data_IF_835362378803
#
_entry.id   IF_835362378803
#
_cell.length_a   1.000
_cell.length_b   1.000
_cell.length_c   1.000
_cell.angle_alpha   90.00
_cell.angle_beta   90.00
_cell.angle_gamma   90.00
#
_symmetry.space_group_name_H-M   'P 1'
#
loop_
_entity.id
_entity.type
_entity.pdbx_description
1 polymer ?
#
# COMPACT_ATOMS: atom_id res chain seq x y z
N UNK A 1 8.40 -2.50 9.76
CA UNK A 1 9.54 -1.59 9.04
C UNK A 1 9.00 -0.30 9.29
N UNK A 2 10.00 0.65 10.17
CA UNK A 2 9.47 2.14 10.25
C UNK A 2 9.53 2.71 8.55
N UNK A 3 8.26 3.31 8.21
CA UNK A 3 8.33 4.54 7.04
C UNK A 3 8.28 5.92 7.57
N UNK A 4 9.30 6.44 6.62
CA UNK A 4 9.83 7.87 6.89
C UNK A 4 8.36 8.39 6.78
N UNK A 5 6.99 8.26 6.54
CA UNK A 5 5.97 8.86 6.08
C UNK A 5 4.95 8.23 6.98
N UNK A 6 4.53 9.78 7.76
CA UNK A 6 3.31 9.60 8.25
C UNK A 6 2.52 9.08 8.39
N UNK A 7 1.86 8.59 6.99
CA UNK A 7 0.42 7.99 6.32
C UNK A 7 0.87 6.71 5.63
N UNK A 8 1.90 6.42 5.80
CA UNK A 8 2.30 5.01 5.43
C UNK A 8 2.41 4.22 6.23
N UNK A 9 1.61 2.85 6.06
CA UNK A 9 1.91 1.42 7.22
C UNK A 9 2.13 0.40 6.34
N UNK A 10 2.83 -0.56 7.45
CA UNK A 10 2.84 -1.83 6.90
C UNK A 10 1.63 -2.44 7.43
N UNK A 11 0.10 -3.06 6.81
CA UNK A 11 -0.53 -4.01 7.41
C UNK A 11 -0.72 -5.58 7.64
N UNK A 12 -0.08 -5.87 9.19
CA UNK A 12 -0.30 -7.53 9.52
C UNK A 12 -1.56 -7.80 9.13
N UNK A 13 -1.92 -9.03 7.94
CA UNK A 13 -2.72 -9.42 7.82
C UNK A 13 -3.19 -11.00 9.02
N UNK A 14 -4.82 -11.43 9.16
CA UNK A 14 -4.51 -12.54 9.36
C UNK A 14 -4.35 -13.73 8.14
N UNK A 15 -3.43 -14.70 8.72
CA UNK A 15 -3.11 -15.47 7.74
C UNK A 15 -3.12 -17.20 8.37
N UNK A 16 -4.17 -17.65 7.73
CA UNK A 16 -3.80 -19.54 8.62
C UNK A 16 -3.19 -20.56 7.65
N UNK A 17 -2.08 -21.19 7.79
CA UNK A 17 -2.08 -22.28 7.24
C UNK A 17 -2.29 -23.49 7.71
N UNK A 18 -2.38 -24.61 6.62
CA UNK A 18 -2.55 -25.94 6.96
C UNK A 18 -1.84 -26.92 5.48
N UNK A 19 -2.18 -27.91 5.68
CA UNK A 19 -1.33 -29.05 4.77
C UNK A 19 -1.73 -28.53 2.79
N UNK A 20 -2.87 -27.83 2.99
CA UNK A 20 -3.77 -27.86 1.63
C UNK A 20 -3.04 -26.42 1.02
N UNK A 21 -2.43 -25.53 2.18
CA UNK A 21 -2.26 -23.82 1.65
C UNK A 21 -2.13 -23.03 3.21
N UNK A 22 -2.57 -21.40 2.56
CA UNK A 22 -2.63 -20.18 3.18
C UNK A 22 -3.81 -20.00 3.15
N UNK A 23 -4.97 -19.64 3.67
CA UNK A 23 -6.14 -18.49 3.64
C UNK A 23 -5.78 -17.67 4.32
N UNK A 24 -5.75 -16.24 4.09
CA UNK A 24 -5.67 -14.84 4.33
C UNK A 24 -7.06 -13.99 4.19
N UNK A 25 -7.16 -13.19 4.91
CA UNK A 25 -7.83 -12.13 4.88
C UNK A 25 -7.26 -10.63 4.29
N UNK A 26 -7.45 -10.38 2.70
CA UNK A 26 -6.79 -9.57 2.43
C UNK A 26 -7.59 -8.17 2.86
N UNK A 27 -8.66 -7.67 3.14
CA UNK A 27 -9.50 -7.30 3.79
C UNK A 27 -9.65 -7.60 4.99
N UNK A 28 -10.06 -6.50 6.18
CA UNK A 28 -10.72 -7.18 7.38
C UNK A 28 -11.00 -4.97 7.97
N UNK A 29 -12.21 -4.67 7.57
CA UNK A 29 -12.54 -3.75 8.71
C UNK A 29 -11.67 -3.44 10.07
N UNK A 30 -11.55 -3.93 11.15
CA UNK A 30 -11.19 -4.25 11.93
C UNK A 30 -9.33 -3.73 11.96
N UNK A 31 -8.62 -4.68 11.03
CA UNK A 31 -7.39 -4.01 10.70
C UNK A 31 -7.80 -2.46 10.56
N UNK A 32 -8.52 -1.47 9.87
CA UNK A 32 -8.19 -0.41 10.03
C UNK A 32 -8.66 0.48 10.96
N UNK A 33 -9.51 -0.22 11.76
CA UNK A 33 -9.80 0.66 12.90
C UNK A 33 -8.97 0.18 14.07
N UNK A 34 -8.37 -0.57 14.11
CA UNK A 34 -6.96 -0.80 15.03
C UNK A 34 -6.05 0.71 14.68
N UNK A 35 -6.15 0.92 13.33
CA UNK A 35 -5.36 2.50 12.88
C UNK A 35 -5.86 3.59 12.99
N UNK A 36 -6.84 3.92 13.43
CA UNK A 36 -8.03 4.90 13.66
C UNK A 36 -7.59 5.65 12.21
N UNK A 37 -8.45 4.35 11.36
CA UNK A 37 -8.34 4.62 9.82
C UNK A 37 -9.46 4.58 9.49
N UNK A 38 -10.26 4.02 10.67
CA UNK A 38 -12.01 2.75 10.30
C UNK A 38 -12.98 3.53 10.07
N UNK A 39 -13.12 5.04 9.92
CA UNK A 39 -13.87 5.81 10.14
C UNK A 39 -14.49 6.38 8.87
N UNK A 40 -13.81 6.12 7.98
CA UNK A 40 -14.43 6.73 6.67
C UNK A 40 -13.39 5.86 5.06
N UNK A 41 -12.87 4.59 5.68
CA UNK A 41 -13.03 3.41 4.20
C UNK A 41 -13.79 3.17 3.80
N UNK A 42 -14.21 3.60 2.10
CA UNK A 42 -14.89 3.10 1.28
C UNK A 42 -13.64 2.57 0.43
N UNK A 43 -14.05 1.02 0.14
CA UNK A 43 -13.73 0.60 -1.06
C UNK A 43 -14.39 0.29 -2.60
N UNK A 44 -13.73 1.23 -3.05
CA UNK A 44 -14.18 1.84 -4.71
C UNK A 44 -13.76 1.17 -5.58
N UNK A 45 -12.59 0.64 -5.54
CA UNK A 45 -12.34 -0.49 -6.64
C UNK A 45 -11.07 -1.24 -6.30
N UNK A 46 -11.14 -2.63 -6.95
CA UNK A 46 -10.05 -3.38 -6.98
C UNK A 46 -9.47 -3.67 -8.01
N UNK A 47 -8.05 -3.98 -7.84
CA UNK A 47 -7.17 -3.97 -9.43
C UNK A 47 -6.14 -5.27 -9.03
N UNK A 48 -5.86 -6.03 -10.20
CA UNK A 48 -5.25 -6.63 -10.39
C UNK A 48 -4.15 -6.32 -11.33
N UNK A 49 -2.50 -6.34 -11.25
CA UNK A 49 -2.32 -6.24 -12.61
C UNK A 49 -0.44 -7.37 -12.01
N UNK A 50 -0.19 -8.09 -13.11
CA UNK A 50 0.84 -8.80 -13.96
C UNK A 50 1.94 -8.26 -14.36
N UNK A 51 3.03 -8.17 -14.00
CA UNK A 51 4.10 -7.57 -14.93
C UNK A 51 5.65 -8.29 -15.09
N UNK A 52 6.13 -8.13 -15.89
CA UNK A 52 6.97 -9.12 -16.33
C UNK A 52 8.32 -8.61 -15.47
N UNK A 53 9.42 -9.05 -15.64
CA UNK A 53 10.73 -8.94 -14.92
C UNK A 53 11.18 -7.25 -15.54
N UNK A 54 11.71 -6.22 -14.85
CA UNK A 54 12.38 -4.65 -15.03
C UNK A 54 11.10 -4.14 -15.39
N UNK A 55 9.44 -4.12 -15.10
CA UNK A 55 8.73 -3.58 -15.95
C UNK A 55 8.53 -2.37 -14.55
N UNK A 56 8.35 -1.19 -15.01
CA UNK A 56 8.23 0.11 -13.79
C UNK A 56 6.66 0.47 -13.96
N UNK A 57 5.83 1.11 -13.10
CA UNK A 57 4.91 1.51 -13.61
C UNK A 57 4.79 3.01 -12.15
N UNK A 58 4.51 4.01 -12.85
CA UNK A 58 4.57 5.21 -12.37
C UNK A 58 5.08 6.12 -12.88
N UNK A 59 5.42 7.82 -12.51
CA UNK A 59 4.58 8.16 -10.99
C UNK A 59 3.47 8.45 -11.06
N UNK A 60 2.26 7.57 -10.14
CA UNK A 60 1.21 7.87 -10.29
C UNK A 60 0.79 8.89 -9.04
N UNK A 61 0.39 10.05 -9.56
CA UNK A 61 -0.32 10.11 -8.17
C UNK A 61 -1.91 11.27 -8.23
N UNK A 62 -2.68 11.36 -7.40
CA UNK A 62 -3.77 12.04 -7.95
C UNK A 62 -3.61 13.09 -6.71
N UNK A 63 -4.81 14.19 -6.62
CA UNK A 63 -4.84 15.09 -5.81
C UNK A 63 -7.04 15.69 -5.33
N UNK A 64 -6.95 15.99 -4.27
CA UNK A 64 -8.39 15.87 -4.06
C UNK A 64 -8.92 17.22 -6.18
N UNK A 65 -10.27 16.29 -5.67
CA UNK A 65 -11.24 15.89 -4.84
C UNK A 65 -11.12 13.97 -5.02
N UNK A 66 -10.20 13.65 -5.81
CA UNK A 66 -10.14 12.21 -6.99
C UNK A 66 -8.87 11.63 -5.98
N UNK A 67 -8.13 12.00 -4.63
CA UNK A 67 -7.25 11.62 -3.87
C UNK A 67 -7.70 9.82 -3.64
N UNK A 68 -6.86 9.18 -4.01
CA UNK A 68 -7.21 7.94 -3.52
C UNK A 68 -6.39 7.25 -2.66
N UNK A 69 -6.62 6.31 -1.30
CA UNK A 69 -5.68 5.57 -0.34
C UNK A 69 -5.70 4.10 -0.81
N UNK A 70 -4.72 3.92 -1.10
CA UNK A 70 -4.54 2.21 -1.23
C UNK A 70 -3.75 0.99 -0.58
N UNK A 71 -4.31 -0.16 -0.77
CA UNK A 71 -3.94 -1.07 -0.21
C UNK A 71 -3.09 -1.73 -0.94
N UNK A 72 -2.09 -2.38 -1.23
CA UNK A 72 -1.02 -3.18 -1.60
C UNK A 72 -0.58 -4.07 -1.25
N UNK A 73 -0.90 -5.40 -2.20
CA UNK A 73 -0.36 -6.80 -1.99
C UNK A 73 0.00 -7.31 -3.13
N UNK A 74 1.50 -8.15 -2.24
CA UNK A 74 2.14 -9.07 -3.57
C UNK A 74 1.96 -10.36 -3.23
N UNK A 75 1.18 -10.83 -4.38
CA UNK A 75 0.82 -12.37 -4.45
C UNK A 75 1.32 -13.60 -5.06
N UNK A 76 2.53 -12.99 -5.75
CA UNK A 76 3.32 -13.61 -6.34
C UNK A 76 4.61 -12.35 -7.16
N UNK A 77 5.62 -13.54 -6.46
CA UNK A 77 7.19 -12.91 -6.88
C UNK A 77 7.43 -11.79 -5.80
N UNK A 78 8.49 -10.61 -6.43
CA UNK A 78 8.87 -9.37 -5.68
C UNK A 78 8.44 -8.27 -6.44
N UNK A 79 8.62 -6.79 -5.54
CA UNK A 79 8.12 -5.52 -5.84
C UNK A 79 8.79 -4.98 -5.62
N UNK A 80 9.65 -4.13 -5.82
CA UNK A 80 10.03 -2.43 -5.45
C UNK A 80 9.08 -1.50 -5.85
N UNK A 81 8.81 -1.01 -4.61
CA UNK A 81 7.60 0.10 -4.01
C UNK A 81 8.19 1.44 -3.59
N UNK A 82 8.13 2.67 -4.21
CA UNK A 82 8.70 3.74 -3.58
C UNK A 82 7.40 4.86 -4.14
N UNK A 83 7.58 5.52 -2.81
CA UNK A 83 6.41 5.92 -1.94
C UNK A 83 6.90 7.44 -1.80
N UNK A 84 6.30 8.69 -3.00
CA UNK A 84 7.34 9.56 -2.41
C UNK A 84 5.76 10.98 -1.55
N UNK A 85 6.37 11.59 -1.29
CA UNK A 85 5.65 12.49 -0.22
C UNK A 85 5.26 13.50 -1.40
N UNK A 86 4.04 14.07 -1.92
CA UNK A 86 3.95 15.21 -3.01
C UNK A 86 3.92 16.56 -1.87
N UNK A 87 3.69 16.48 -0.84
CA UNK A 87 3.31 17.83 -0.05
C UNK A 87 1.99 17.97 -0.07
N UNK A 88 1.50 19.52 0.06
CA UNK A 88 0.01 19.77 0.08
C UNK A 88 -0.48 19.96 1.39
N UNK A 89 -1.84 20.71 1.43
CA UNK A 89 -2.65 21.36 2.88
C UNK A 89 -2.47 20.36 4.00
N UNK A 90 -2.55 18.63 3.61
CA UNK A 90 -2.75 17.72 4.08
C UNK A 90 -1.40 16.89 4.67
N UNK A 91 -0.50 17.50 3.55
CA UNK A 91 0.39 16.29 3.63
C UNK A 91 1.87 17.33 3.65
N UNK A 92 2.07 18.74 4.29
CA UNK A 92 3.31 19.28 3.81
C UNK A 92 4.49 18.83 4.69
N UNK A 93 4.63 18.09 5.59
CA UNK A 93 5.68 17.62 6.28
C UNK A 93 6.51 16.58 5.63
N UNK A 94 5.47 15.91 4.63
CA UNK A 94 6.31 14.65 4.23
C UNK A 94 6.70 15.47 2.34
N UNK A 95 6.74 16.35 2.16
CA UNK A 95 7.30 16.80 0.93
C UNK A 95 8.79 16.37 0.53
N UNK A 96 8.91 16.10 -0.37
CA UNK A 96 10.41 15.11 -0.72
C UNK A 96 10.67 14.05 -0.06
N UNK A 97 9.95 13.84 0.93
CA UNK A 97 10.48 12.79 1.70
C UNK A 97 9.99 11.69 0.38
N UNK A 98 10.94 10.28 0.49
CA UNK A 98 10.29 8.88 -0.11
C UNK A 98 10.69 7.81 1.03
N UNK A 99 10.08 6.96 0.83
CA UNK A 99 10.26 5.78 1.35
C UNK A 99 10.43 4.37 0.09
N UNK A 100 11.66 4.09 -0.56
CA UNK A 100 12.00 2.89 -0.60
C UNK A 100 11.22 1.30 -0.15
N UNK A 101 10.69 0.58 -0.56
CA UNK A 101 10.13 -0.75 0.23
C UNK A 101 10.38 -2.06 -0.63
N UNK A 102 11.07 -2.81 -0.16
CA UNK A 102 10.97 -3.88 -1.29
C UNK A 102 9.86 -4.80 -0.60
N UNK A 103 9.14 -5.53 -1.18
CA UNK A 103 7.86 -6.56 -0.69
C UNK A 103 7.93 -7.70 -1.62
N UNK A 104 8.85 -8.87 -0.81
CA UNK A 104 8.62 -9.94 -1.39
C UNK A 104 6.73 -10.76 -1.37
N UNK A 105 6.71 -11.79 -1.77
CA UNK A 105 5.14 -12.62 -1.67
C UNK A 105 5.35 -12.61 -0.44
N UNK A 106 4.41 -12.10 0.64
CA UNK A 106 4.31 -12.35 2.10
C UNK A 106 2.74 -12.42 2.14
N UNK A 107 1.86 -13.56 1.97
CA UNK A 107 0.92 -13.20 2.24
C UNK A 107 -0.49 -13.11 3.90
N UNK A 108 0.68 -12.44 4.63
CA UNK A 108 0.77 -11.94 6.05
C UNK A 108 0.78 -10.41 6.17
N UNK A 109 0.92 -9.90 4.85
CA UNK A 109 1.88 -8.62 4.81
C UNK A 109 0.98 -7.52 3.44
N UNK A 110 0.71 -6.93 3.78
CA UNK A 110 0.17 -5.90 3.01
C UNK A 110 0.80 -4.18 3.35
N UNK A 111 0.41 -3.13 1.84
CA UNK A 111 1.24 -1.56 2.31
C UNK A 111 -0.12 -0.65 2.34
N UNK A 112 0.00 -0.15 3.12
CA UNK A 112 -1.43 0.65 3.21
C UNK A 112 -0.44 2.35 2.77
N UNK A 113 -1.09 3.66 2.39
CA UNK A 113 -0.52 4.94 1.76
C UNK A 113 -1.59 5.56 1.58
N UNK A 114 -1.82 6.72 1.53
CA UNK A 114 -2.98 7.56 2.07
C UNK A 114 -2.65 8.36 0.49
N UNK A 115 -4.09 9.20 0.60
CA UNK A 115 -4.46 9.52 -1.09
C UNK A 115 -4.00 10.46 -2.12
N UNK A 116 -2.67 11.55 -0.83
CA UNK A 116 -1.78 12.52 -1.65
C UNK A 116 -0.85 11.52 -1.36
N UNK A 117 -0.35 10.48 -2.50
CA UNK A 117 1.33 9.99 -2.94
C UNK A 117 1.71 9.59 -4.13
N UNK A 118 2.78 9.79 -4.63
CA UNK A 118 3.23 9.71 -5.74
C UNK A 118 3.44 7.87 -5.66
N UNK A 119 3.55 7.19 -6.32
CA UNK A 119 3.94 5.63 -6.14
C UNK A 119 4.77 5.56 -7.94
N UNK A 120 5.79 4.74 -7.46
CA UNK A 120 6.34 3.66 -8.23
C UNK A 120 6.70 2.92 -8.28
N UNK A 121 6.42 1.67 -8.81
CA UNK A 121 6.45 0.10 -8.42
C UNK A 121 6.83 -0.57 -9.60
N UNK A 122 8.42 -1.37 -9.25
CA UNK A 122 9.16 -2.03 -10.35
C UNK A 122 9.18 -3.66 -10.24
N UNK A 123 9.09 -4.59 -10.76
CA UNK A 123 9.16 -5.89 -10.58
C UNK A 123 10.77 -6.53 -10.90
#
# INVERSE_FOLDING_TARGET
MPTTLDDVFVLKRFTHADERGIFTKTYNYKMFDELNLGESIEIRESLCSISKKNVIRGMHYQTAPYGCAKIVSVVKGEIIDVIVGVGGASNERNKGKFSPLTYPTKPEKSIYFGRIRARLSGS
#
